data_IF_999156707932
#
_entry.id   IF_999156707932
#
_cell.length_a   1.000
_cell.length_b   1.000
_cell.length_c   1.000
_cell.angle_alpha   90.00
_cell.angle_beta   90.00
_cell.angle_gamma   90.00
#
_symmetry.space_group_name_H-M   'P 1'
#
loop_
_entity.id
_entity.type
_entity.pdbx_description
1 polymer ?
#
# COMPACT_ATOMS: atom_id res chain seq x y z
N UNK A 1 50.97 1.51 -31.00
CA UNK A 1 50.24 1.33 -29.73
C UNK A 1 49.12 1.16 -29.76
N UNK A 2 49.08 0.05 -28.80
CA UNK A 2 47.26 -0.60 -29.54
C UNK A 2 46.46 0.58 -28.57
N UNK A 3 45.63 0.57 -28.78
CA UNK A 3 44.37 1.72 -28.42
C UNK A 3 43.49 0.96 -27.44
N UNK A 4 43.07 1.28 -26.86
CA UNK A 4 41.72 0.21 -25.71
C UNK A 4 40.64 1.17 -26.14
N UNK A 5 39.62 0.14 -26.55
CA UNK A 5 38.65 0.51 -26.85
C UNK A 5 37.58 -0.17 -25.91
N UNK A 6 36.55 1.05 -25.73
CA UNK A 6 35.59 0.62 -23.97
C UNK A 6 34.55 -0.46 -24.39
N UNK A 7 33.67 -0.25 -25.72
CA UNK A 7 32.97 -1.04 -26.83
C UNK A 7 31.36 0.06 -26.29
N UNK A 8 30.68 -0.74 -26.27
CA UNK A 8 29.18 -0.11 -26.03
C UNK A 8 28.72 0.75 -24.35
N UNK A 9 29.27 -0.34 -24.04
CA UNK A 9 29.27 -0.53 -22.26
C UNK A 9 28.86 1.24 -21.83
N UNK A 10 29.32 2.45 -21.87
CA UNK A 10 29.09 3.66 -21.90
C UNK A 10 27.66 4.01 -22.21
N UNK A 11 27.60 3.61 -23.58
CA UNK A 11 26.41 4.31 -24.00
C UNK A 11 25.18 3.37 -23.72
N UNK A 12 25.26 2.29 -23.52
CA UNK A 12 24.30 1.18 -23.35
C UNK A 12 23.55 1.81 -22.02
N UNK A 13 24.45 2.04 -21.17
CA UNK A 13 24.24 2.84 -19.24
C UNK A 13 23.83 4.12 -19.14
N UNK A 14 24.42 5.02 -20.22
CA UNK A 14 23.38 5.93 -20.34
C UNK A 14 21.89 5.62 -20.95
N UNK A 15 21.85 5.04 -22.28
CA UNK A 15 20.60 4.57 -22.22
C UNK A 15 19.40 4.00 -21.77
N UNK A 16 20.67 3.54 -20.70
CA UNK A 16 19.34 3.03 -19.66
C UNK A 16 18.59 3.87 -18.78
N UNK A 17 19.49 4.82 -18.46
CA UNK A 17 19.02 5.75 -17.66
C UNK A 17 17.93 6.62 -18.27
N UNK A 18 18.23 6.75 -19.50
CA UNK A 18 17.43 8.21 -20.08
C UNK A 18 16.30 7.25 -20.79
N UNK A 19 15.81 5.98 -20.84
CA UNK A 19 14.64 5.29 -21.06
C UNK A 19 13.86 5.01 -19.72
N UNK A 20 14.32 4.97 -18.67
CA UNK A 20 13.96 5.45 -17.26
C UNK A 20 13.12 6.55 -17.27
N UNK A 21 13.58 7.44 -17.64
CA UNK A 21 13.60 9.30 -17.55
C UNK A 21 12.48 9.70 -19.04
N UNK A 22 11.99 8.55 -19.54
CA UNK A 22 10.92 8.99 -20.60
C UNK A 22 9.64 9.55 -20.25
N UNK A 23 9.76 10.38 -20.90
CA UNK A 23 8.09 11.75 -20.19
C UNK A 23 8.38 12.65 -19.41
N UNK A 24 9.84 12.95 -18.50
CA UNK A 24 10.31 13.75 -17.72
C UNK A 24 10.55 15.01 -18.38
N UNK A 25 10.31 16.25 -17.62
CA UNK A 25 9.94 17.57 -18.10
C UNK A 25 11.07 17.80 -18.44
N UNK A 26 11.51 18.62 -19.78
CA UNK A 26 12.61 19.42 -20.46
C UNK A 26 13.57 18.57 -20.20
N UNK A 27 14.86 19.07 -20.06
CA UNK A 27 16.12 18.37 -19.77
C UNK A 27 16.61 17.35 -19.14
N UNK A 28 15.41 16.88 -18.18
CA UNK A 28 15.62 15.52 -17.47
C UNK A 28 15.55 14.50 -17.94
N UNK A 29 14.21 14.52 -19.22
CA UNK A 29 14.21 13.55 -20.39
C UNK A 29 15.45 13.07 -21.11
N UNK A 30 16.10 14.36 -21.86
CA UNK A 30 17.51 14.64 -22.59
C UNK A 30 18.64 14.16 -22.10
N UNK A 31 19.12 15.11 -21.21
CA UNK A 31 20.48 15.47 -20.59
C UNK A 31 20.47 13.85 -19.16
N UNK A 32 21.58 13.36 -19.83
CA UNK A 32 22.22 12.32 -18.60
C UNK A 32 22.55 12.91 -17.33
N UNK A 33 23.04 13.80 -16.58
CA UNK A 33 23.24 14.23 -15.85
C UNK A 33 22.21 14.66 -15.30
N UNK A 34 21.07 15.21 -15.35
CA UNK A 34 19.95 15.75 -15.16
C UNK A 34 18.76 14.36 -15.08
N UNK A 35 18.99 13.35 -15.79
CA UNK A 35 18.44 12.76 -15.81
C UNK A 35 18.58 11.78 -15.13
N UNK A 36 20.07 11.15 -14.59
CA UNK A 36 20.23 10.47 -13.50
C UNK A 36 19.74 10.38 -12.40
N UNK A 37 19.86 12.03 -11.92
CA UNK A 37 19.00 13.09 -10.47
C UNK A 37 17.74 12.52 -10.63
N UNK A 38 16.98 12.82 -11.61
CA UNK A 38 15.53 12.66 -11.82
C UNK A 38 15.52 11.14 -11.39
N UNK A 39 15.86 10.22 -11.65
CA UNK A 39 15.62 8.53 -11.21
C UNK A 39 15.57 9.11 -10.48
N UNK A 40 16.96 8.58 -10.10
CA UNK A 40 17.20 8.39 -8.16
C UNK A 40 16.64 8.63 -7.30
N UNK A 41 15.97 10.31 -7.50
CA UNK A 41 15.28 10.69 -6.92
C UNK A 41 14.20 9.66 -6.76
N UNK A 42 13.57 9.93 -7.92
CA UNK A 42 11.77 9.10 -8.55
C UNK A 42 12.20 7.61 -7.22
N UNK A 43 13.01 6.73 -7.89
CA UNK A 43 13.66 5.63 -7.00
C UNK A 43 13.74 5.65 -5.68
N UNK A 44 14.13 6.89 -5.11
CA UNK A 44 14.20 7.09 -3.77
C UNK A 44 12.84 7.71 -2.85
N UNK A 45 12.05 8.37 -3.78
CA UNK A 45 10.43 8.63 -3.09
C UNK A 45 9.63 7.31 -3.21
N UNK A 46 9.99 6.47 -5.01
CA UNK A 46 8.95 5.11 -4.92
C UNK A 46 9.22 3.90 -3.52
N UNK A 47 11.11 4.28 -3.51
CA UNK A 47 10.85 3.44 -1.93
C UNK A 47 9.79 3.90 -0.74
N UNK A 48 9.85 4.77 -0.54
CA UNK A 48 9.22 5.30 0.41
C UNK A 48 7.93 5.40 0.43
N UNK A 49 7.25 5.80 -0.75
CA UNK A 49 5.88 5.24 -1.53
C UNK A 49 5.44 4.20 -1.05
N UNK A 50 5.99 3.18 -1.38
CA UNK A 50 5.70 1.75 -1.01
C UNK A 50 5.52 1.88 0.40
N UNK A 51 6.25 1.80 1.18
CA UNK A 51 5.72 1.89 2.87
C UNK A 51 4.67 2.51 3.01
N UNK A 52 4.80 3.81 2.81
CA UNK A 52 3.64 4.81 2.89
C UNK A 52 2.15 4.10 2.86
N UNK A 53 2.20 3.30 1.67
CA UNK A 53 1.02 2.62 0.46
C UNK A 53 0.47 2.04 1.43
N UNK A 54 0.88 1.15 2.29
CA UNK A 54 0.94 0.15 3.42
C UNK A 54 -0.49 0.68 4.62
N UNK A 55 0.86 1.74 5.09
CA UNK A 55 -0.05 2.16 6.27
C UNK A 55 -1.17 3.22 5.69
N UNK A 56 -1.22 3.64 4.98
CA UNK A 56 -2.35 4.93 4.06
C UNK A 56 -3.40 3.64 3.79
N UNK A 57 -3.26 2.79 3.19
CA UNK A 57 -4.54 1.91 3.41
C UNK A 57 -4.80 0.84 4.42
N UNK A 58 -4.06 0.83 5.34
CA UNK A 58 -4.25 0.33 6.58
C UNK A 58 -5.14 0.73 7.71
N UNK A 59 -5.03 2.15 7.69
CA UNK A 59 -5.97 3.17 7.98
C UNK A 59 -7.20 3.60 7.06
N UNK A 60 -7.12 3.16 5.99
CA UNK A 60 -8.11 3.69 5.58
C UNK A 60 -9.49 2.05 5.66
N UNK A 61 -8.94 1.26 5.35
CA UNK A 61 -9.21 -0.12 6.20
C UNK A 61 -10.27 -0.18 7.48
N UNK A 62 -9.26 0.80 8.53
CA UNK A 62 -9.89 0.46 9.94
C UNK A 62 -10.88 1.96 9.98
N UNK A 63 -11.28 3.01 9.13
CA UNK A 63 -12.37 3.80 8.88
C UNK A 63 -13.57 3.24 8.64
N UNK A 64 -13.30 2.57 8.09
CA UNK A 64 -14.25 1.78 6.71
C UNK A 64 -14.93 1.03 7.55
N UNK A 65 -14.30 -0.29 8.70
CA UNK A 65 -14.73 -1.13 9.87
C UNK A 65 -15.40 0.13 10.54
N UNK A 66 -14.75 0.86 11.14
CA UNK A 66 -15.20 1.79 12.57
C UNK A 66 -16.38 2.30 12.00
N UNK A 67 -16.48 2.88 10.82
CA UNK A 67 -17.91 3.32 10.38
C UNK A 67 -19.07 2.32 10.48
N UNK A 68 -19.11 1.08 10.23
CA UNK A 68 -19.88 -0.09 9.56
C UNK A 68 -20.04 -0.31 11.64
N UNK A 69 -18.79 -0.22 12.28
CA UNK A 69 -19.22 -1.02 13.74
C UNK A 69 -19.58 0.29 14.51
N UNK A 70 -20.24 1.82 14.21
CA UNK A 70 -20.75 2.48 14.96
C UNK A 70 -22.11 2.38 14.70
N UNK A 71 -22.35 2.04 13.14
CA UNK A 71 -23.71 1.48 12.72
C UNK A 71 -24.34 0.46 13.10
N UNK A 72 -23.59 -0.96 13.59
CA UNK A 72 -24.07 -1.69 14.45
C UNK A 72 -24.26 -1.46 15.85
N UNK A 73 -23.78 -0.02 16.27
CA UNK A 73 -24.07 -0.15 17.51
C UNK A 73 -22.50 -1.03 18.71
N UNK A 74 -21.38 -0.89 18.44
CA UNK A 74 -20.17 -1.82 18.49
C UNK A 74 -19.03 -0.19 18.36
N UNK A 75 -18.06 -0.78 19.39
CA UNK A 75 -16.75 0.33 19.60
C UNK A 75 -15.90 -0.44 17.97
N UNK A 76 -14.89 -0.45 17.34
CA UNK A 76 -13.68 -0.53 16.43
C UNK A 76 -13.10 -1.89 17.13
N UNK A 77 -12.53 -1.46 18.51
CA UNK A 77 -11.79 -2.21 19.92
C UNK A 77 -12.50 -3.07 20.21
N UNK A 78 -14.03 -3.08 20.40
CA UNK A 78 -14.94 -4.40 20.98
C UNK A 78 -14.97 -5.50 19.62
N UNK A 79 -15.20 -5.10 18.88
CA UNK A 79 -15.60 -6.02 17.61
C UNK A 79 -13.85 -6.26 17.20
N UNK A 80 -13.42 -6.03 16.99
CA UNK A 80 -11.46 -6.62 17.02
C UNK A 80 -11.29 -7.73 18.37
N UNK A 81 -11.36 -7.08 19.36
CA UNK A 81 -11.28 -8.10 20.55
C UNK A 81 -12.29 -9.03 20.25
N UNK A 82 -13.61 -9.37 20.20
CA UNK A 82 -14.77 -9.96 20.23
C UNK A 82 -14.26 -11.43 18.69
N UNK A 83 -13.91 -10.36 17.53
CA UNK A 83 -13.56 -11.58 16.79
C UNK A 83 -12.30 -12.42 17.10
N UNK A 84 -11.33 -11.86 17.69
CA UNK A 84 -10.40 -12.79 18.56
C UNK A 84 -10.88 -13.82 19.38
N UNK A 85 -11.49 -13.20 20.45
CA UNK A 85 -11.93 -14.13 21.19
C UNK A 85 -13.08 -15.49 20.72
N UNK A 86 -13.59 -15.02 19.74
CA UNK A 86 -14.25 -16.01 18.69
C UNK A 86 -13.34 -16.72 17.80
N UNK A 87 -11.61 -16.70 17.99
CA UNK A 87 -10.88 -17.66 16.84
C UNK A 87 -11.28 -17.31 15.99
N UNK A 88 -11.93 -15.71 15.44
CA UNK A 88 -11.14 -15.52 13.89
C UNK A 88 -10.57 -14.75 13.51
N UNK A 89 -9.84 -15.02 12.68
CA UNK A 89 -8.88 -14.37 11.93
C UNK A 89 -8.61 -13.63 10.84
N UNK A 90 -9.62 -12.83 10.51
CA UNK A 90 -9.91 -11.73 9.44
C UNK A 90 -9.13 -10.93 9.88
N UNK A 91 -7.92 -10.51 8.28
CA UNK A 91 -7.52 -9.31 8.32
C UNK A 91 -8.37 -8.33 7.61
N UNK A 92 -7.71 -6.63 7.98
CA UNK A 92 -8.42 -5.57 7.96
C UNK A 92 -8.83 -5.54 6.69
N UNK A 93 -7.83 -5.73 5.54
CA UNK A 93 -8.72 -5.73 4.07
C UNK A 93 -10.03 -6.64 3.95
N UNK A 94 -10.38 -7.76 4.20
CA UNK A 94 -11.44 -8.16 4.04
C UNK A 94 -12.32 -7.83 4.81
N UNK A 95 -12.15 -7.79 6.16
CA UNK A 95 -13.09 -6.99 7.00
C UNK A 95 -13.69 -5.60 6.34
N UNK A 96 -12.65 -4.08 5.60
CA UNK A 96 -13.18 -3.77 5.53
C UNK A 96 -14.20 -3.86 3.78
N UNK A 97 -13.82 -4.24 3.24
CA UNK A 97 -14.69 -4.79 1.97
C UNK A 97 -15.32 -5.56 2.02
N UNK A 98 -16.14 -6.87 3.40
CA UNK A 98 -17.73 -7.17 3.28
C UNK A 98 -18.02 -6.01 4.33
N UNK A 99 -17.60 -5.12 4.72
CA UNK A 99 -18.28 -3.99 5.29
C UNK A 99 -18.75 -3.14 4.64
N UNK A 100 -17.99 -2.68 3.43
CA UNK A 100 -18.57 -1.99 1.99
C UNK A 100 -19.34 -2.22 1.57
N UNK A 101 -19.43 -3.70 0.87
CA UNK A 101 -20.21 -4.55 -0.06
C UNK A 101 -21.45 -6.01 0.60
N UNK A 102 -21.49 -5.97 1.87
CA UNK A 102 -22.39 -7.26 2.30
C UNK A 102 -22.56 -6.54 3.73
N UNK A 103 -23.14 -5.74 4.34
CA UNK A 103 -24.09 -5.54 5.42
C UNK A 103 -24.23 -6.53 6.31
N UNK A 104 -25.29 -7.56 5.93
CA UNK A 104 -25.43 -8.45 6.37
C UNK A 104 -24.20 -9.61 6.98
N UNK A 105 -23.83 -9.58 6.08
CA UNK A 105 -22.40 -10.72 6.27
C UNK A 105 -21.65 -9.94 7.76
N UNK A 106 -21.25 -8.60 7.42
CA UNK A 106 -20.92 -7.78 8.29
C UNK A 106 -21.59 -8.11 9.78
N UNK A 107 -22.85 -7.78 9.62
CA UNK A 107 -23.81 -7.63 10.95
C UNK A 107 -23.56 -9.48 11.61
N UNK A 108 -23.53 -10.01 10.75
CA UNK A 108 -22.85 -11.28 11.58
C UNK A 108 -21.77 -11.57 12.29
N UNK A 109 -20.93 -10.87 11.77
CA UNK A 109 -19.67 -10.76 12.34
C UNK A 109 -19.91 -10.01 13.39
N UNK A 110 -20.50 -9.07 13.99
CA UNK A 110 -20.73 -8.05 14.88
C UNK A 110 -21.41 -9.28 15.86
N UNK A 111 -22.53 -9.44 15.10
CA UNK A 111 -23.10 -11.16 16.44
C UNK A 111 -22.67 -11.71 17.25
N UNK A 112 -21.81 -12.81 15.95
CA UNK A 112 -20.30 -13.26 16.44
C UNK A 112 -19.30 -12.57 17.99
N UNK A 113 -18.75 -11.36 17.49
CA UNK A 113 -17.71 -11.16 18.33
C UNK A 113 -18.77 -10.18 19.76
N UNK A 114 -19.81 -9.86 19.87
CA UNK A 114 -20.90 -9.41 21.06
C UNK A 114 -21.06 -10.56 21.54
N UNK A 115 -21.57 -11.71 21.22
CA UNK A 115 -21.89 -12.88 21.92
C UNK A 115 -20.43 -13.87 22.63
N UNK A 116 -19.21 -13.40 21.57
CA UNK A 116 -17.81 -13.70 22.59
C UNK A 116 -17.50 -13.30 23.49
N UNK A 117 -17.79 -11.85 23.24
CA UNK A 117 -17.38 -10.36 24.43
C UNK A 117 -18.38 -10.78 25.86
N UNK A 118 -19.70 -11.97 25.58
CA UNK A 118 -20.21 -11.92 26.81
C UNK A 118 -20.57 -12.85 27.43
N UNK A 119 -19.32 -14.23 26.95
CA UNK A 119 -18.42 -15.15 26.87
C UNK A 119 -17.15 -15.20 28.19
N UNK A 120 -16.63 -13.75 27.51
CA UNK A 120 -14.88 -13.82 27.98
C UNK A 120 -15.03 -13.19 29.37
#
# INVERSE_FOLDING_TARGET
MPRVKRGTHRRASRKKTLNQASGYFLTKSKLYRAAQEAVERGLKFAYVGRKNKKRDFRSLWIVRINAACREAGISYSQFVHGLKAAGLELNRKVLADVALHDDAAFRQLVGTAKTALEKA
#
